data_IF_553809344706
#
_entry.id   IF_553809344706
#
_cell.length_a   1.000
_cell.length_b   1.000
_cell.length_c   1.000
_cell.angle_alpha   90.00
_cell.angle_beta   90.00
_cell.angle_gamma   90.00
#
_symmetry.space_group_name_H-M   'P 1'
#
loop_
_entity.id
_entity.type
_entity.pdbx_description
1 polymer ?
#
# COMPACT_ATOMS: atom_id res chain seq x y z
N UNK A 1 2.69 -2.69 22.08
CA UNK A 1 4.19 -2.18 21.85
C UNK A 1 4.30 -0.90 21.46
N UNK A 2 5.28 -0.20 20.97
CA UNK A 2 6.09 1.76 21.36
C UNK A 2 4.92 2.47 22.55
N UNK A 3 3.53 1.65 23.27
CA UNK A 3 2.65 2.30 23.87
C UNK A 3 1.71 3.22 23.28
N UNK A 4 2.01 3.82 21.98
CA UNK A 4 0.52 4.17 21.38
C UNK A 4 -0.67 3.67 20.97
N UNK A 5 -1.67 4.36 21.24
CA UNK A 5 -3.48 3.84 20.91
C UNK A 5 -3.38 3.76 19.41
N UNK A 6 -3.58 2.34 19.03
CA UNK A 6 -3.87 2.26 17.66
C UNK A 6 -4.75 2.61 16.93
N UNK A 7 -5.63 3.04 17.67
CA UNK A 7 -6.97 3.80 17.36
C UNK A 7 -7.01 5.46 16.96
N UNK A 8 -5.37 5.79 17.29
CA UNK A 8 -5.29 6.80 16.67
C UNK A 8 -4.35 7.18 15.66
N UNK A 9 -3.83 5.54 15.15
CA UNK A 9 -3.21 5.49 13.81
C UNK A 9 -3.15 6.17 12.88
N UNK A 10 -4.39 5.92 12.14
CA UNK A 10 -4.58 6.78 11.42
C UNK A 10 -5.26 8.16 10.84
N UNK A 11 -5.98 9.13 11.98
CA UNK A 11 -6.00 10.29 12.16
C UNK A 11 -4.34 10.65 12.09
N UNK A 12 -3.62 10.38 13.22
CA UNK A 12 -1.86 10.58 13.29
C UNK A 12 -1.37 10.64 11.63
N UNK A 13 -1.38 9.38 10.83
CA UNK A 13 -1.05 9.42 9.46
C UNK A 13 -1.49 10.55 8.75
N UNK A 14 -2.56 10.78 8.77
CA UNK A 14 -2.90 11.63 7.60
C UNK A 14 -2.47 13.09 7.91
N UNK A 15 -2.79 13.46 9.49
CA UNK A 15 -1.78 14.56 9.68
C UNK A 15 -0.47 14.85 9.31
N UNK A 16 -0.11 14.09 10.10
CA UNK A 16 1.58 14.15 9.89
C UNK A 16 2.03 14.35 8.25
N UNK A 17 1.20 13.87 7.73
CA UNK A 17 1.56 13.22 5.65
C UNK A 17 1.39 14.66 5.36
N UNK A 18 0.23 14.99 5.77
CA UNK A 18 -0.02 16.62 5.53
C UNK A 18 0.79 17.51 5.74
N UNK A 19 1.35 17.67 7.44
CA UNK A 19 2.45 18.35 7.41
C UNK A 19 3.95 17.87 6.85
N UNK A 20 4.29 16.79 6.44
CA UNK A 20 5.06 16.45 5.54
C UNK A 20 5.51 17.45 4.36
N UNK A 21 4.09 16.91 3.37
CA UNK A 21 3.61 17.71 2.25
C UNK A 21 3.76 18.95 2.54
N UNK A 22 3.65 20.05 3.34
CA UNK A 22 3.44 21.10 3.80
C UNK A 22 5.12 21.75 3.57
N UNK A 23 6.02 20.99 4.35
CA UNK A 23 7.41 20.85 4.87
C UNK A 23 7.88 20.98 3.13
N UNK A 24 7.73 20.24 2.64
CA UNK A 24 8.05 19.86 1.21
C UNK A 24 8.11 21.24 -0.28
N UNK A 25 7.05 21.73 0.55
CA UNK A 25 6.04 22.78 -0.70
C UNK A 25 6.42 23.95 -0.35
N UNK A 26 6.38 24.21 0.75
CA UNK A 26 6.64 25.63 1.76
C UNK A 26 8.09 25.98 2.28
N UNK A 27 8.92 27.22 1.69
CA UNK A 27 10.13 27.06 2.86
C UNK A 27 9.94 27.89 4.29
N UNK A 28 8.70 28.48 4.67
CA UNK A 28 8.67 28.44 5.87
C UNK A 28 7.14 28.26 6.30
N UNK A 29 7.27 27.30 7.45
CA UNK A 29 5.91 26.41 7.89
C UNK A 29 5.69 27.04 8.96
N UNK A 30 4.08 27.16 9.27
CA UNK A 30 3.61 27.15 10.30
C UNK A 30 2.47 26.05 10.41
N UNK A 31 2.34 25.82 11.93
CA UNK A 31 1.43 24.32 11.54
C UNK A 31 0.76 24.44 12.70
N UNK A 32 -0.47 23.89 12.81
CA UNK A 32 -1.02 23.57 14.34
C UNK A 32 -1.82 22.39 14.36
N UNK A 33 -1.58 21.21 14.96
CA UNK A 33 -2.09 20.05 14.97
C UNK A 33 -2.56 19.60 16.52
N UNK A 34 -3.26 18.33 15.71
CA UNK A 34 -3.76 17.80 17.51
C UNK A 34 -2.32 17.06 17.71
N UNK A 35 -1.62 16.06 16.39
CA UNK A 35 -0.69 14.93 17.16
C UNK A 35 0.91 15.77 17.59
N UNK A 36 1.25 16.58 17.26
CA UNK A 36 2.32 17.23 17.69
C UNK A 36 2.37 18.90 18.37
N UNK A 37 3.73 19.36 18.75
CA UNK A 37 3.56 20.62 19.08
C UNK A 37 3.44 21.66 17.48
N UNK A 38 2.97 22.68 17.56
CA UNK A 38 3.05 23.95 16.80
C UNK A 38 4.43 24.23 15.90
N UNK A 39 4.36 24.88 15.17
CA UNK A 39 5.76 25.06 14.52
C UNK A 39 5.15 26.39 13.73
N UNK A 40 5.96 27.65 14.36
CA UNK A 40 6.25 28.88 13.84
C UNK A 40 7.47 29.16 13.55
N UNK A 41 7.14 29.80 11.91
CA UNK A 41 7.98 30.02 11.57
C UNK A 41 9.22 29.12 11.13
N UNK A 42 8.99 27.71 10.95
CA UNK A 42 10.16 26.45 10.72
C UNK A 42 10.35 26.15 8.90
N UNK A 43 11.68 26.75 9.35
CA UNK A 43 11.51 25.89 8.03
C UNK A 43 13.04 24.79 7.66
N UNK A 44 12.37 23.93 6.72
CA UNK A 44 12.99 22.19 6.91
C UNK A 44 13.97 22.19 6.09
N UNK A 45 15.15 21.50 6.71
CA UNK A 45 15.80 21.44 5.56
C UNK A 45 16.45 19.58 5.99
N UNK A 46 16.82 18.92 4.74
CA UNK A 46 17.48 19.45 3.86
C UNK A 46 16.10 19.53 2.55
N UNK A 47 16.09 20.45 1.75
CA UNK A 47 14.77 20.58 0.94
C UNK A 47 14.94 19.92 0.27
N UNK A 48 13.55 18.86 -0.78
CA UNK A 48 13.52 18.32 -1.75
C UNK A 48 14.69 18.91 -3.78
N UNK A 49 15.41 18.16 -4.04
CA UNK A 49 15.84 18.19 -4.72
C UNK A 49 15.38 19.20 -6.06
N UNK A 50 15.55 20.50 -6.48
CA UNK A 50 15.34 21.26 -7.45
C UNK A 50 13.77 21.65 -7.50
N UNK A 51 13.02 21.55 -5.67
CA UNK A 51 12.10 21.96 -5.21
C UNK A 51 10.90 20.74 -5.93
N UNK A 52 11.73 19.75 -5.98
CA UNK A 52 10.16 18.41 -6.58
C UNK A 52 10.29 17.46 -5.21
N UNK A 53 9.10 17.36 -4.82
CA UNK A 53 8.71 16.26 -3.57
C UNK A 53 9.14 14.96 -4.32
N UNK A 54 9.65 14.16 -3.32
CA UNK A 54 10.20 12.40 -3.44
C UNK A 54 8.41 11.93 -3.97
N UNK A 55 8.95 11.31 -5.03
CA UNK A 55 7.98 9.95 -5.08
C UNK A 55 7.64 9.60 -3.78
N UNK A 56 6.19 8.93 -3.78
CA UNK A 56 5.68 8.66 -2.56
C UNK A 56 4.98 7.02 -3.00
N UNK A 57 4.45 5.97 -2.27
CA UNK A 57 3.48 4.83 -2.16
C UNK A 57 3.10 5.10 -1.06
N UNK A 58 1.56 5.24 -1.63
CA UNK A 58 0.65 4.88 -0.25
C UNK A 58 -0.04 3.41 0.06
N UNK A 59 0.67 2.83 0.77
CA UNK A 59 0.12 1.11 0.64
C UNK A 59 -0.82 1.05 2.01
N UNK A 60 -2.13 0.40 1.14
CA UNK A 60 -3.65 -0.25 1.69
C UNK A 60 -3.83 -1.61 1.03
N UNK A 61 -4.40 -2.46 1.95
CA UNK A 61 -4.66 -3.97 1.95
C UNK A 61 -5.94 -3.51 2.31
N UNK A 62 -6.65 -2.38 2.77
CA UNK A 62 -8.09 -2.55 2.92
C UNK A 62 -8.86 -1.07 3.34
N UNK A 63 -8.10 0.14 3.24
CA UNK A 63 -8.67 1.45 3.66
C UNK A 63 -8.79 2.51 2.57
N UNK A 64 -10.45 2.45 2.36
CA UNK A 64 -10.10 3.27 1.11
C UNK A 64 -9.76 4.57 1.32
N UNK A 65 -9.40 5.05 2.69
CA UNK A 65 -9.09 6.73 3.06
C UNK A 65 -7.89 6.84 2.52
N UNK A 66 -6.94 5.68 2.36
CA UNK A 66 -5.61 5.33 2.03
C UNK A 66 -5.50 5.51 0.66
N UNK A 67 -6.39 5.19 0.01
CA UNK A 67 -6.51 5.91 -1.32
C UNK A 67 -6.88 7.01 -2.13
N UNK A 68 -7.92 7.13 -1.53
CA UNK A 68 -8.20 8.63 -1.14
C UNK A 68 -7.23 9.82 -1.25
N UNK A 69 -6.70 9.57 -0.43
CA UNK A 69 -5.36 10.12 0.30
C UNK A 69 -4.17 10.45 -0.73
N UNK A 70 -4.02 8.80 -1.55
CA UNK A 70 -3.24 9.02 -2.36
C UNK A 70 -3.24 9.82 -3.49
N UNK A 71 -4.73 9.62 -3.96
CA UNK A 71 -5.67 10.65 -4.76
C UNK A 71 -5.12 11.83 -4.92
N UNK A 72 -5.67 12.48 -3.50
CA UNK A 72 -5.64 13.90 -3.24
C UNK A 72 -4.27 14.30 -3.27
N UNK A 73 -3.32 13.65 -3.53
CA UNK A 73 -1.69 14.14 -3.31
C UNK A 73 -1.03 14.26 -4.59
N UNK A 74 -1.78 13.28 -5.66
CA UNK A 74 -1.84 12.99 -6.68
C UNK A 74 0.02 11.57 -6.65
N UNK A 75 -0.25 11.10 -5.01
CA UNK A 75 0.98 9.69 -5.18
C UNK A 75 0.65 8.56 -5.74
N UNK A 76 1.75 7.86 -5.64
CA UNK A 76 1.35 6.28 -6.23
C UNK A 76 0.31 5.32 -4.97
N UNK A 77 -0.75 4.60 -5.42
CA UNK A 77 -1.41 3.58 -4.91
C UNK A 77 -0.64 2.14 -4.76
N UNK A 78 -0.26 1.66 -3.85
CA UNK A 78 0.05 0.49 -3.52
C UNK A 78 -0.89 -0.54 -3.21
N UNK A 79 -1.76 -1.36 -4.00
CA UNK A 79 -2.47 -2.16 -3.28
C UNK A 79 -1.81 -3.42 -2.71
N UNK A 80 -1.91 -3.67 -1.39
CA UNK A 80 -1.05 -4.83 -0.99
C UNK A 80 -1.86 -6.06 -0.73
N UNK A 81 -1.71 -6.41 -2.15
CA UNK A 81 -2.62 -7.69 -2.66
C UNK A 81 -2.26 -9.17 -1.67
N UNK A 82 -2.77 -9.43 -0.49
CA UNK A 82 -2.48 -10.34 0.21
C UNK A 82 -3.44 -11.37 0.65
N UNK A 83 -4.59 -10.90 1.31
CA UNK A 83 -5.22 -11.92 1.95
C UNK A 83 -7.13 -12.01 1.11
N UNK A 84 -6.58 -10.55 0.28
CA UNK A 84 -8.51 -10.46 -0.19
C UNK A 84 -8.75 -10.79 -1.53
N UNK A 85 -9.44 -11.47 -1.85
CA UNK A 85 -10.21 -11.65 -3.41
C UNK A 85 -9.69 -10.30 -4.75
N UNK A 86 -9.42 -10.46 -5.83
CA UNK A 86 -8.72 -9.41 -6.38
C UNK A 86 -10.08 -8.30 -6.85
N UNK A 87 -11.45 -8.45 -6.41
CA UNK A 87 -12.53 -7.69 -6.36
C UNK A 87 -12.54 -6.63 -5.75
N UNK A 88 -11.89 -7.04 -4.48
CA UNK A 88 -11.79 -6.09 -3.58
C UNK A 88 -10.43 -4.94 -3.88
N UNK A 89 -9.84 -5.22 -4.45
CA UNK A 89 -8.43 -4.27 -4.93
C UNK A 89 -8.89 -3.66 -6.36
N UNK A 90 -9.19 -4.44 -6.71
CA UNK A 90 -9.89 -3.90 -8.07
C UNK A 90 -11.43 -2.31 -7.86
N UNK A 91 -11.90 -2.57 -6.79
CA UNK A 91 -12.80 -1.44 -6.27
C UNK A 91 -12.10 -0.31 -5.76
N UNK A 92 -10.99 -0.81 -4.55
CA UNK A 92 -9.76 0.18 -4.23
C UNK A 92 -8.93 0.88 -5.22
N UNK A 93 -8.40 0.48 -6.55
CA UNK A 93 -7.97 0.51 -7.28
C UNK A 93 -8.80 1.72 -7.98
N UNK A 94 -9.82 1.40 -8.68
CA UNK A 94 -11.00 2.25 -9.22
C UNK A 94 -11.23 3.28 -8.43
N UNK A 95 -11.30 3.17 -7.33
CA UNK A 95 -11.54 4.48 -6.49
C UNK A 95 -10.46 5.67 -6.59
N UNK A 96 -9.16 5.21 -6.49
CA UNK A 96 -7.73 5.79 -6.58
C UNK A 96 -7.99 6.49 -7.75
N UNK A 97 -8.15 5.78 -8.94
CA UNK A 97 -8.08 5.89 -10.25
C UNK A 97 -8.87 7.20 -10.48
N UNK A 98 -9.99 7.31 -10.15
CA UNK A 98 -11.32 8.13 -10.75
C UNK A 98 -10.66 9.24 -9.85
N UNK A 99 -10.73 9.02 -8.22
CA UNK A 99 -10.42 10.23 -7.63
C UNK A 99 -8.55 10.79 -7.95
N UNK A 100 -7.92 10.58 -8.25
CA UNK A 100 -6.55 11.35 -9.16
C UNK A 100 -6.93 11.76 -10.07
N UNK A 101 -7.90 11.98 -11.11
CA UNK A 101 -8.55 12.36 -11.87
C UNK A 101 -9.40 13.85 -11.53
N UNK A 102 -10.20 12.94 -10.53
CA UNK A 102 -11.26 14.18 -9.89
C UNK A 102 -10.26 15.32 -9.39
N UNK A 103 -8.88 15.37 -8.76
CA UNK A 103 -8.30 16.05 -8.03
C UNK A 103 -7.32 16.52 -9.34
N UNK A 104 -7.08 16.67 -10.42
CA UNK A 104 -6.71 16.88 -11.56
C UNK A 104 -5.22 16.61 -12.10
N UNK A 105 -4.97 15.57 -11.45
CA UNK A 105 -3.60 15.13 -11.59
C UNK A 105 -3.71 14.30 -12.93
N UNK A 106 -4.27 13.94 -13.38
CA UNK A 106 -4.20 13.87 -15.10
C UNK A 106 -5.42 12.49 -14.94
N UNK A 107 -5.47 11.96 -15.81
CA UNK A 107 -6.53 10.86 -16.46
C UNK A 107 -6.14 9.66 -15.47
N UNK A 108 -7.38 8.65 -15.19
CA UNK A 108 -7.49 7.49 -14.60
C UNK A 108 -6.36 6.71 -14.92
N UNK A 109 -5.58 6.78 -16.57
CA UNK A 109 -4.88 5.43 -17.16
C UNK A 109 -3.27 6.09 -16.61
N UNK A 110 -3.62 7.61 -16.05
CA UNK A 110 -2.01 7.86 -15.77
C UNK A 110 -1.53 7.77 -13.80
N UNK A 111 -2.73 7.16 -13.46
CA UNK A 111 -2.56 7.15 -12.52
C UNK A 111 -1.93 5.71 -11.72
N UNK A 112 -0.74 6.02 -11.34
CA UNK A 112 0.32 4.97 -10.86
C UNK A 112 -0.19 3.95 -9.71
N UNK A 113 -0.43 2.61 -10.02
CA UNK A 113 -0.75 1.73 -9.29
C UNK A 113 0.60 0.57 -9.37
N UNK A 114 0.72 0.18 -7.91
CA UNK A 114 1.46 -1.22 -7.57
C UNK A 114 0.78 -2.15 -7.17
N UNK A 115 1.15 -3.28 -7.62
CA UNK A 115 0.30 -4.32 -6.81
C UNK A 115 1.48 -5.67 -6.17
N UNK A 116 1.06 -6.02 -4.79
CA UNK A 116 1.85 -7.00 -4.66
C UNK A 116 1.45 -8.13 -4.37
N UNK A 117 1.97 -9.04 -4.43
CA UNK A 117 1.58 -10.35 -4.32
C UNK A 117 2.50 -11.22 -3.59
N UNK A 118 2.39 -12.52 -2.65
CA UNK A 118 3.10 -13.80 -2.60
C UNK A 118 3.67 -14.85 -3.58
N UNK A 119 4.34 -14.90 -3.45
CA UNK A 119 4.56 -16.14 -4.67
C UNK A 119 6.23 -16.89 -3.79
N UNK A 120 5.94 -18.33 -4.12
CA UNK A 120 7.04 -19.32 -3.87
C UNK A 120 6.94 -20.20 -5.25
N UNK A 121 8.04 -20.22 -5.50
CA UNK A 121 8.31 -21.13 -6.89
C UNK A 121 9.31 -22.29 -6.19
N UNK A 122 9.36 -23.36 -7.33
CA UNK A 122 9.96 -24.31 -7.53
C UNK A 122 10.12 -24.60 -8.62
N UNK A 123 11.13 -25.66 -9.26
CA UNK A 123 10.97 -26.62 -10.72
C UNK A 123 9.48 -26.94 -11.47
N UNK A 124 9.03 -27.28 -11.03
CA UNK A 124 7.44 -28.11 -10.76
C UNK A 124 6.42 -27.59 -9.79
N UNK A 125 5.36 -27.58 -9.88
CA UNK A 125 3.88 -27.51 -9.42
C UNK A 125 3.92 -28.38 -8.09
N UNK A 126 4.37 -29.23 -7.77
CA UNK A 126 4.39 -30.57 -6.81
C UNK A 126 5.81 -30.47 -5.74
N UNK A 127 6.60 -29.43 -6.66
CA UNK A 127 7.52 -29.41 -5.92
C UNK A 127 7.43 -28.41 -4.93
N UNK A 128 6.98 -27.44 -5.15
CA UNK A 128 6.85 -26.02 -4.65
C UNK A 128 5.37 -26.04 -3.74
N UNK A 129 4.62 -27.00 -3.84
CA UNK A 129 3.34 -27.03 -2.94
C UNK A 129 4.25 -28.15 -1.82
N UNK A 130 4.95 -29.24 -2.26
CA UNK A 130 5.12 -29.96 -0.95
C UNK A 130 6.31 -28.95 -0.19
N UNK A 131 7.35 -28.09 -0.75
CA UNK A 131 8.10 -27.17 -0.18
C UNK A 131 7.76 -26.08 0.68
N UNK A 132 6.51 -25.47 0.22
CA UNK A 132 6.12 -24.23 0.67
C UNK A 132 5.17 -25.08 1.62
N UNK A 133 4.27 -25.95 1.84
CA UNK A 133 2.86 -25.94 2.76
C UNK A 133 4.03 -26.55 4.26
N UNK A 134 4.73 -26.75 4.58
CA UNK A 134 5.17 -26.64 6.34
C UNK A 134 5.33 -25.19 6.78
N UNK A 135 5.95 -24.47 6.29
CA UNK A 135 5.94 -22.87 6.12
C UNK A 135 4.11 -22.29 6.24
N UNK A 136 3.80 -22.83 5.50
CA UNK A 136 2.23 -22.00 5.67
C UNK A 136 1.53 -22.72 6.58
N UNK A 137 1.43 -24.07 6.48
CA UNK A 137 0.78 -24.76 7.89
C UNK A 137 1.22 -24.40 9.15
N UNK A 138 2.67 -23.39 9.15
CA UNK A 138 2.56 -23.06 10.57
C UNK A 138 2.94 -21.85 10.75
N UNK A 139 2.62 -21.20 9.80
CA UNK A 139 2.23 -19.13 9.72
C UNK A 139 1.54 -18.93 10.74
N UNK A 140 2.19 -18.07 11.89
CA UNK A 140 0.93 -17.66 12.31
C UNK A 140 -0.15 -17.45 11.86
N UNK A 141 -0.72 -16.82 10.77
CA UNK A 141 -1.01 -16.15 10.20
C UNK A 141 -2.22 -16.65 8.78
N UNK A 142 -1.26 -17.89 8.65
CA UNK A 142 -2.17 -19.35 7.88
C UNK A 142 -2.63 -20.08 8.75
N UNK A 143 -1.89 -20.79 9.37
CA UNK A 143 -1.93 -21.95 9.73
C UNK A 143 -3.63 -21.92 10.74
N UNK A 144 -4.25 -21.59 10.69
CA UNK A 144 -5.42 -21.73 11.33
C UNK A 144 -6.59 -21.55 10.65
N UNK A 145 -6.14 -21.12 9.57
CA UNK A 145 -7.33 -21.02 8.34
C UNK A 145 -7.68 -21.58 7.16
N UNK A 146 -8.24 -21.38 6.32
CA UNK A 146 -8.23 -22.32 4.68
C UNK A 146 -6.69 -23.53 4.67
N UNK A 147 -6.95 -24.24 3.87
CA UNK A 147 -6.06 -25.43 3.11
C UNK A 147 -5.39 -24.51 2.26
N UNK A 148 -3.94 -24.54 2.08
CA UNK A 148 -2.87 -23.75 1.18
C UNK A 148 -3.52 -23.65 -0.63
N UNK A 149 -4.62 -24.50 -0.81
CA UNK A 149 -4.91 -24.97 -2.18
C UNK A 149 -5.91 -23.98 -2.20
N UNK A 150 -6.93 -23.83 -0.85
CA UNK A 150 -8.06 -22.83 -0.71
C UNK A 150 -7.99 -21.37 -0.72
N UNK A 151 -6.31 -21.19 -0.18
CA UNK A 151 -5.98 -19.71 0.01
C UNK A 151 -5.62 -19.13 -0.99
N UNK A 152 -4.72 -20.31 -2.23
CA UNK A 152 -4.73 -20.01 -3.19
C UNK A 152 -5.20 -19.50 -4.45
N UNK A 153 -6.53 -20.84 -4.12
CA UNK A 153 -7.60 -20.18 -5.43
C UNK A 153 -7.84 -18.36 -5.37
N UNK A 154 -8.78 -18.43 -3.59
CA UNK A 154 -9.58 -17.29 -3.54
C UNK A 154 -8.68 -15.69 -3.04
N UNK A 155 -7.14 -15.94 -2.73
CA UNK A 155 -6.35 -15.15 -2.58
C UNK A 155 -5.09 -14.64 -4.08
N UNK A 156 -4.39 -13.16 -3.82
CA UNK A 156 -3.08 -13.79 -4.92
C UNK A 156 -1.93 -14.72 -4.49
N UNK A 157 -1.78 -15.39 -3.56
CA UNK A 157 -0.73 -16.24 -3.19
C UNK A 157 -0.76 -17.47 -4.09
N UNK A 158 0.39 -17.50 -4.70
CA UNK A 158 0.87 -18.30 -6.15
C UNK A 158 2.03 -19.20 -5.58
N UNK A 159 1.22 -20.46 -5.39
CA UNK A 159 2.73 -21.49 -5.13
C UNK A 159 2.58 -22.45 -6.54
N UNK A 160 3.89 -22.25 -6.95
CA UNK A 160 3.82 -23.46 -8.32
C UNK A 160 5.06 -23.46 -8.95
N UNK A 161 5.28 -24.08 -10.57
CA UNK A 161 5.98 -23.66 -11.23
C UNK A 161 6.22 -22.20 -11.69
N UNK A 162 7.39 -21.84 -12.58
CA UNK A 162 7.54 -20.70 -13.29
C UNK A 162 6.40 -20.38 -14.31
N UNK A 163 5.81 -21.09 -14.63
CA UNK A 163 4.81 -20.85 -16.13
C UNK A 163 3.38 -20.50 -15.36
N UNK A 164 3.22 -21.21 -13.97
CA UNK A 164 2.18 -20.84 -13.77
C UNK A 164 1.90 -19.68 -13.10
N UNK A 165 3.27 -18.95 -12.09
CA UNK A 165 3.20 -18.17 -11.72
C UNK A 165 3.26 -16.81 -13.25
N UNK A 166 3.66 -16.80 -14.11
CA UNK A 166 3.86 -15.95 -15.19
C UNK A 166 2.05 -15.95 -15.66
N UNK A 167 1.50 -17.26 -15.45
CA UNK A 167 0.16 -17.38 -16.33
C UNK A 167 -0.81 -16.33 -15.51
N UNK A 168 -0.40 -16.37 -13.69
CA UNK A 168 -1.06 -15.58 -12.95
C UNK A 168 -1.23 -14.04 -12.78
N UNK A 169 0.24 -13.77 -13.35
CA UNK A 169 0.77 -12.34 -13.01
C UNK A 169 0.59 -11.57 -14.00
N UNK A 170 0.89 -12.11 -15.79
CA UNK A 170 0.98 -11.58 -16.45
C UNK A 170 -0.55 -11.19 -17.30
#
# INVERSE_FOLDING_TARGET
>A
WFGQDIRQGLPLAIENYALLRKLWDEDVVNWEGKFRTPLQGFTSTPRPLDGVAPFVWHGSIRTPEIAEQAAYYGDGFFANNIFWPKEHYQRLITLYRQRFAHYGHGTPEQAIVGLGGQVFMAANSQDAVREFRPYFDNAPVYGHGPSLEDFSEMTPLTVGSPQQVIDRYA
#
